data_IF_975126528619
#
_entry.id   IF_975126528619
#
_cell.length_a   1.000
_cell.length_b   1.000
_cell.length_c   1.000
_cell.angle_alpha   90.00
_cell.angle_beta   90.00
_cell.angle_gamma   90.00
#
_symmetry.space_group_name_H-M   'P 1'
#
loop_
_entity.id
_entity.type
_entity.pdbx_description
1 polymer ?
#
# COMPACT_ATOMS: atom_id res chain seq x y z
N UNK A 1 30.50 -2.15 3.29
CA UNK A 1 29.23 -2.24 2.54
C UNK A 1 28.23 -3.17 3.57
N UNK A 2 28.20 -2.84 4.44
CA UNK A 2 27.16 -3.83 4.87
C UNK A 2 25.83 -3.83 6.05
N UNK A 3 25.70 -2.34 5.42
CA UNK A 3 24.34 -1.75 6.48
C UNK A 3 23.26 -1.86 5.74
N UNK A 4 22.75 -3.26 5.52
CA UNK A 4 21.71 -4.02 4.89
C UNK A 4 20.69 -3.21 6.05
N UNK A 5 19.59 -2.42 5.64
CA UNK A 5 18.76 -1.82 6.80
C UNK A 5 18.04 -3.26 7.22
N UNK A 6 17.95 -3.28 8.30
CA UNK A 6 17.66 -4.90 8.94
C UNK A 6 15.97 -4.45 9.71
N UNK A 7 15.29 -5.37 9.33
CA UNK A 7 14.05 -5.13 10.02
C UNK A 7 13.92 -6.29 10.63
N UNK A 8 15.04 -7.68 11.38
CA UNK A 8 14.85 -8.47 12.21
C UNK A 8 14.50 -8.05 13.23
N UNK A 9 13.03 -8.78 13.71
CA UNK A 9 12.40 -9.06 15.03
C UNK A 9 11.53 -7.77 14.67
N UNK A 10 11.11 -7.33 13.76
CA UNK A 10 10.06 -5.92 13.38
C UNK A 10 8.66 -7.36 12.60
N UNK A 11 7.55 -6.59 12.97
CA UNK A 11 5.84 -7.61 11.94
C UNK A 11 5.97 -6.54 10.68
N UNK A 12 5.80 -7.08 9.99
CA UNK A 12 5.48 -6.46 8.87
C UNK A 12 3.70 -6.61 8.14
N UNK A 13 2.72 -5.93 8.11
CA UNK A 13 1.28 -5.94 7.77
C UNK A 13 1.70 -5.55 6.18
N UNK A 14 1.04 -6.00 4.96
CA UNK A 14 0.93 -5.54 3.78
C UNK A 14 -0.13 -5.64 3.27
N UNK A 15 -1.31 -4.79 3.20
CA UNK A 15 -2.39 -5.11 2.55
C UNK A 15 -2.26 -5.37 0.98
N UNK A 16 -3.20 -6.32 0.22
CA UNK A 16 -3.03 -6.58 -0.97
C UNK A 16 -1.81 -7.11 -1.40
N UNK A 17 -0.93 -7.58 -0.88
CA UNK A 17 0.13 -8.60 -0.70
C UNK A 17 0.44 -9.74 -1.70
N UNK A 18 -0.44 -10.22 -2.33
CA UNK A 18 -0.77 -11.43 -3.16
C UNK A 18 -0.29 -10.84 -5.16
N UNK A 19 0.34 -9.77 -5.17
CA UNK A 19 0.80 -9.54 -6.30
C UNK A 19 1.24 -7.77 -6.42
N UNK A 20 1.98 -7.47 -7.63
CA UNK A 20 2.37 -6.07 -7.55
C UNK A 20 3.05 -5.48 -6.59
N UNK A 21 3.23 -4.45 -6.31
CA UNK A 21 4.15 -3.59 -5.23
C UNK A 21 3.71 -3.98 -4.32
N UNK A 22 2.53 -4.45 -3.21
CA UNK A 22 2.49 -5.20 -2.05
C UNK A 22 2.90 -6.77 -1.95
N UNK A 23 3.63 -7.55 -3.16
CA UNK A 23 3.85 -8.50 -2.98
C UNK A 23 5.43 -8.42 -3.41
N UNK A 24 5.81 -7.13 -3.80
CA UNK A 24 7.78 -6.61 -3.81
C UNK A 24 7.77 -6.22 -2.33
N UNK A 25 7.19 -5.48 -2.30
CA UNK A 25 7.07 -5.14 -0.38
C UNK A 25 7.50 -6.35 0.43
N UNK A 26 6.69 -7.10 0.47
CA UNK A 26 6.66 -8.09 1.11
C UNK A 26 7.76 -9.13 1.20
N UNK A 27 7.95 -9.48 0.05
CA UNK A 27 9.68 -10.02 -0.76
C UNK A 27 10.46 -9.11 -0.07
N UNK A 28 10.62 -8.13 -0.22
CA UNK A 28 11.93 -7.15 0.07
C UNK A 28 12.14 -7.26 1.73
N UNK A 29 10.67 -6.48 2.54
CA UNK A 29 10.33 -7.22 3.89
C UNK A 29 11.15 -8.05 4.71
N UNK A 30 10.63 -9.29 3.95
CA UNK A 30 11.54 -10.78 4.13
C UNK A 30 12.92 -11.12 4.17
N UNK A 31 13.01 -10.59 2.95
CA UNK A 31 14.60 -10.26 2.70
C UNK A 31 15.19 -9.50 3.69
N UNK A 32 14.92 -8.86 4.71
CA UNK A 32 15.55 -8.21 5.52
C UNK A 32 15.03 -8.12 7.05
N UNK A 33 14.80 -9.65 7.03
CA UNK A 33 14.70 -10.34 8.58
C UNK A 33 13.04 -9.98 9.38
N UNK A 34 11.68 -9.29 8.59
CA UNK A 34 11.10 -9.18 8.78
C UNK A 34 10.26 -10.10 8.96
N UNK A 35 9.46 -10.49 9.83
CA UNK A 35 7.94 -11.28 9.85
C UNK A 35 7.17 -10.55 9.11
N UNK A 36 6.36 -11.21 8.15
CA UNK A 36 5.39 -10.11 6.97
C UNK A 36 3.92 -11.26 7.01
N UNK A 37 3.29 -9.98 7.33
CA UNK A 37 2.02 -11.08 7.76
C UNK A 37 0.97 -10.30 6.34
N UNK A 38 0.96 -11.10 5.07
CA UNK A 38 0.47 -11.01 3.76
C UNK A 38 -0.67 -11.37 3.55
N UNK A 39 -1.59 -9.88 3.18
CA UNK A 39 -2.97 -9.94 3.51
C UNK A 39 -3.40 -10.10 1.94
N UNK A 40 -4.33 -10.77 1.73
CA UNK A 40 -5.23 -11.13 0.09
C UNK A 40 -6.78 -10.83 0.44
N UNK A 41 -7.30 -11.03 -0.68
CA UNK A 41 -8.78 -11.45 -0.94
C UNK A 41 -8.88 -13.05 -1.44
N UNK A 42 -8.90 -13.05 -3.04
CA UNK A 42 -9.63 -13.90 -3.97
C UNK A 42 -7.65 -15.00 -4.17
N UNK A 43 -6.69 -14.03 -4.07
CA UNK A 43 -5.63 -14.69 -5.18
C UNK A 43 -4.92 -15.71 -4.35
N UNK A 44 -5.30 -16.87 -3.81
CA UNK A 44 -4.50 -17.74 -2.31
C UNK A 44 -3.21 -18.45 -3.06
N UNK A 45 -3.16 -18.58 -4.13
CA UNK A 45 -2.01 -19.35 -5.12
C UNK A 45 -1.26 -18.49 -4.87
N UNK A 46 -1.19 -17.04 -5.33
CA UNK A 46 -0.41 -16.13 -5.69
C UNK A 46 0.37 -15.26 -4.41
N UNK A 47 -0.89 -15.82 -3.12
CA UNK A 47 -0.24 -15.36 -1.79
C UNK A 47 0.71 -16.45 -1.17
N UNK A 48 0.26 -17.90 -1.97
CA UNK A 48 0.87 -18.77 -1.38
C UNK A 48 2.68 -18.60 -1.94
N UNK A 49 2.44 -18.53 -3.01
CA UNK A 49 4.20 -18.00 -3.89
C UNK A 49 4.69 -16.99 -3.13
N UNK A 50 4.02 -15.68 -2.67
CA UNK A 50 4.80 -14.53 -2.12
C UNK A 50 5.13 -15.46 -0.50
N UNK A 51 4.66 -16.03 0.26
CA UNK A 51 4.97 -16.58 1.51
C UNK A 51 6.32 -17.50 1.10
N UNK A 52 6.07 -18.42 0.45
CA UNK A 52 7.78 -18.98 -0.04
C UNK A 52 8.71 -18.23 -0.09
N UNK A 53 8.19 -17.19 -1.16
CA UNK A 53 10.06 -16.19 -1.57
C UNK A 53 10.70 -15.44 -0.58
N UNK A 54 9.71 -15.20 0.21
CA UNK A 54 9.46 -14.76 1.71
C UNK A 54 10.47 -15.58 2.48
N UNK A 55 10.00 -17.18 2.85
CA UNK A 55 10.39 -17.71 3.49
C UNK A 55 11.89 -17.82 2.92
N UNK A 56 12.05 -18.26 1.49
CA UNK A 56 13.62 -18.34 0.70
C UNK A 56 14.52 -17.41 0.66
N UNK A 57 14.28 -16.50 1.01
CA UNK A 57 14.98 -14.87 1.42
C UNK A 57 15.48 -15.11 2.86
N UNK A 58 14.95 -16.01 3.65
CA UNK A 58 15.28 -15.95 4.88
C UNK A 58 14.35 -15.53 6.21
N UNK A 59 13.02 -14.87 5.65
CA UNK A 59 12.33 -14.45 6.63
C UNK A 59 11.32 -14.87 6.92
N UNK A 60 9.96 -14.82 7.85
CA UNK A 60 9.24 -15.02 8.08
C UNK A 60 7.65 -14.60 7.10
N UNK A 61 6.68 -15.50 6.74
CA UNK A 61 5.34 -15.28 6.62
C UNK A 61 4.18 -15.83 6.77
N UNK A 62 2.86 -15.05 7.37
CA UNK A 62 1.84 -15.57 7.33
C UNK A 62 1.08 -15.17 6.80
N UNK A 63 0.03 -16.02 6.43
CA UNK A 63 -1.04 -15.57 5.32
C UNK A 63 -2.68 -14.99 6.02
N UNK A 64 -3.11 -13.84 5.67
CA UNK A 64 -4.44 -13.38 6.40
C UNK A 64 -5.40 -12.87 5.21
N UNK A 65 -6.27 -13.96 5.13
CA UNK A 65 -7.52 -13.55 4.05
C UNK A 65 -8.44 -12.82 4.15
N UNK A 66 -8.78 -11.13 3.81
CA UNK A 66 -10.10 -10.64 3.89
C UNK A 66 -10.41 -10.41 2.86
N UNK A 67 -12.01 -9.63 2.71
CA UNK A 67 -12.48 -9.16 1.57
C UNK A 67 -12.56 -7.10 2.21
N UNK A 68 -11.44 -6.55 1.73
CA UNK A 68 -11.60 -5.26 2.20
C UNK A 68 -12.28 -4.11 1.04
N UNK A 69 -13.22 -4.82 0.30
CA UNK A 69 -14.20 -3.87 -0.48
C UNK A 69 -15.87 -4.03 0.59
N UNK A 70 -15.97 -4.64 1.59
CA UNK A 70 -16.84 -4.47 2.48
C UNK A 70 -16.03 -4.48 4.18
N UNK A 71 -17.12 -3.91 5.05
CA UNK A 71 -16.92 -3.65 6.36
C UNK A 71 -16.38 -4.68 7.26
N UNK A 72 -17.24 -5.82 6.77
CA UNK A 72 -17.08 -7.06 7.42
C UNK A 72 -16.20 -7.35 7.02
N UNK A 73 -15.27 -7.96 5.92
CA UNK A 73 -14.17 -8.12 6.06
C UNK A 73 -12.79 -7.01 6.38
N UNK A 74 -13.23 -5.98 6.66
CA UNK A 74 -11.92 -4.60 7.37
C UNK A 74 -12.42 -5.20 8.86
N UNK A 75 -13.67 -5.34 9.33
CA UNK A 75 -13.43 -6.04 10.49
C UNK A 75 -12.50 -7.44 10.88
N UNK A 76 -12.79 -8.16 10.24
CA UNK A 76 -12.53 -9.57 10.40
C UNK A 76 -10.54 -9.58 9.67
N UNK A 77 -10.39 -8.94 9.55
CA UNK A 77 -8.81 -8.67 9.53
C UNK A 77 -8.49 -8.09 10.80
N UNK A 78 -8.85 -6.84 11.14
CA UNK A 78 -8.74 -6.04 12.34
C UNK A 78 -8.90 -6.61 12.94
N UNK A 79 -9.52 -7.82 13.48
CA UNK A 79 -9.75 -8.67 14.77
C UNK A 79 -8.73 -9.84 14.36
N UNK A 80 -8.19 -10.30 13.23
CA UNK A 80 -7.27 -10.94 13.37
C UNK A 80 -5.84 -10.41 13.54
N UNK A 81 -5.78 -9.01 13.83
CA UNK A 81 -4.67 -7.78 14.17
C UNK A 81 -4.98 -8.14 15.76
N UNK A 82 -6.08 -8.92 16.53
CA UNK A 82 -5.93 -8.61 17.84
C UNK A 82 -4.99 -9.06 18.89
N UNK A 83 -4.33 -8.31 19.81
CA UNK A 83 -3.34 -9.04 20.67
C UNK A 83 -1.50 -9.08 19.84
N UNK A 84 -1.68 -9.27 18.45
CA UNK A 84 -0.22 -9.04 17.38
C UNK A 84 0.64 -7.83 17.59
N UNK A 85 1.75 -7.75 17.60
CA UNK A 85 2.63 -7.07 17.68
C UNK A 85 2.83 -6.77 16.02
N UNK A 86 2.33 -5.02 15.44
CA UNK A 86 3.17 -4.70 14.17
C UNK A 86 3.33 -3.42 14.54
N UNK A 87 4.48 -3.52 13.69
CA UNK A 87 5.63 -2.26 13.47
C UNK A 87 5.47 -1.74 12.44
N UNK A 88 5.11 -2.48 11.45
CA UNK A 88 5.18 -1.44 10.05
C UNK A 88 3.90 -2.16 9.50
N UNK A 89 3.07 -1.03 8.59
CA UNK A 89 2.11 -0.90 8.07
C UNK A 89 1.83 -0.55 7.11
N UNK A 90 1.49 -1.18 5.76
CA UNK A 90 2.10 -0.48 4.52
C UNK A 90 0.05 -1.34 4.59
N UNK A 91 -0.49 -0.11 4.21
CA UNK A 91 -1.90 -0.34 3.16
C UNK A 91 -1.36 -0.29 1.50
N UNK A 92 -1.19 -1.17 1.15
CA UNK A 92 -1.45 -1.24 -0.07
C UNK A 92 -2.46 -1.79 -1.07
N UNK A 93 -3.65 -2.41 -0.47
CA UNK A 93 -4.50 -2.96 -1.08
C UNK A 93 -5.30 -1.58 -1.76
N UNK A 94 -6.01 -2.01 -2.83
CA UNK A 94 -6.20 -1.00 -3.49
C UNK A 94 -6.59 -1.08 -4.89
N UNK A 95 -7.95 -1.05 -5.78
CA UNK A 95 -8.39 -1.39 -6.69
C UNK A 95 -9.11 0.05 -7.75
N UNK A 96 -9.56 0.26 -8.85
CA UNK A 96 -10.61 0.82 -9.51
C UNK A 96 -11.81 0.01 -9.08
N UNK A 97 -11.72 -1.72 -8.61
CA UNK A 97 -13.07 -2.56 -8.70
C UNK A 97 -13.27 -2.80 -10.50
N UNK A 98 -13.78 -1.25 -10.50
CA UNK A 98 -14.64 -1.47 -12.39
C UNK A 98 -14.25 0.63 -12.38
N UNK A 99 -13.91 0.00 -13.79
CA UNK A 99 -13.92 1.32 -14.56
C UNK A 99 -15.21 1.85 -14.91
N UNK A 100 -16.03 2.93 -14.19
CA UNK A 100 -17.30 3.33 -14.53
C UNK A 100 -17.27 5.11 -14.95
N UNK A 101 -18.21 5.60 -16.05
CA UNK A 101 -18.75 6.82 -15.76
C UNK A 101 -19.42 7.08 -14.86
N UNK A 102 -19.14 8.79 -14.81
CA UNK A 102 -19.89 9.32 -13.41
C UNK A 102 -21.52 8.86 -13.16
N UNK A 103 -21.82 8.81 -14.60
CA UNK A 103 -24.14 8.84 -14.45
C UNK A 103 -24.04 7.63 -15.09
N UNK A 104 -23.00 6.43 -14.75
CA UNK A 104 -23.41 5.26 -14.44
C UNK A 104 -23.16 4.57 -12.92
N UNK A 105 -22.20 5.34 -12.13
CA UNK A 105 -22.02 5.05 -11.19
C UNK A 105 -22.78 4.53 -10.02
N UNK A 106 -22.91 3.33 -9.53
CA UNK A 106 -23.65 2.88 -8.48
C UNK A 106 -23.42 3.10 -7.08
N UNK A 107 -24.63 3.29 -6.05
CA UNK A 107 -23.79 3.28 -4.82
C UNK A 107 -23.03 2.75 -3.94
N UNK A 108 -23.59 1.07 -4.27
CA UNK A 108 -22.29 0.20 -3.76
C UNK A 108 -21.35 -0.08 -4.68
N UNK A 109 -21.13 0.31 -5.90
CA UNK A 109 -19.79 0.20 -6.17
C UNK A 109 -18.78 1.49 -5.40
N UNK A 110 -19.62 2.73 -5.84
CA UNK A 110 -18.82 3.99 -4.95
C UNK A 110 -18.68 3.31 -3.52
N UNK A 111 -19.54 2.66 -2.85
CA UNK A 111 -19.01 2.14 -1.27
C UNK A 111 -17.86 1.49 -1.47
N UNK A 112 -17.77 0.56 -1.88
CA UNK A 112 -16.84 -0.77 -2.14
C UNK A 112 -15.74 -0.04 -2.47
N UNK A 113 -15.20 0.75 -3.97
CA UNK A 113 -14.43 1.59 -4.10
C UNK A 113 -13.51 2.33 -3.07
N UNK A 114 -14.55 3.23 -1.80
CA UNK A 114 -14.12 3.89 -0.91
C UNK A 114 -14.14 2.97 0.34
N UNK A 115 -14.43 1.88 0.84
CA UNK A 115 -14.11 1.29 1.54
C UNK A 115 -12.88 0.24 1.62
N UNK A 116 -12.32 -0.28 0.40
CA UNK A 116 -11.47 -0.22 0.02
C UNK A 116 -10.25 0.15 -0.51
N UNK A 117 -10.48 1.68 -0.56
CA UNK A 117 -9.22 2.49 -1.05
C UNK A 117 -8.64 3.39 0.12
N UNK A 118 -9.34 4.01 1.09
CA UNK A 118 -9.71 4.37 2.35
C UNK A 118 -10.10 3.77 3.43
N UNK A 119 -10.99 3.40 3.68
CA UNK A 119 -12.07 2.78 5.38
C UNK A 119 -11.16 2.01 5.56
N UNK A 120 -10.56 0.57 4.59
CA UNK A 120 -9.74 0.14 5.45
C UNK A 120 -8.55 0.67 5.88
N UNK A 121 -7.82 1.42 5.02
CA UNK A 121 -6.60 2.18 6.04
C UNK A 121 -6.76 2.63 6.36
N UNK A 122 -7.66 3.49 7.00
CA UNK A 122 -8.10 3.86 8.41
C UNK A 122 -8.15 2.92 9.62
N UNK A 123 -9.30 2.00 9.46
CA UNK A 123 -8.93 0.78 10.08
C UNK A 123 -7.86 0.43 10.37
N UNK A 124 -7.38 0.29 9.92
CA UNK A 124 -6.36 -0.67 9.80
C UNK A 124 -4.95 0.34 10.68
N UNK A 125 -4.86 1.04 10.33
CA UNK A 125 -4.38 2.03 11.02
C UNK A 125 -4.14 2.38 12.42
N UNK A 126 -5.80 2.70 12.79
CA UNK A 126 -6.37 2.52 13.91
C UNK A 126 -6.09 1.56 15.17
N UNK A 127 -6.34 0.11 14.10
CA UNK A 127 -6.26 -1.07 14.82
C UNK A 127 -4.38 -1.01 15.29
N UNK A 128 -3.32 -0.68 14.83
CA UNK A 128 -2.40 -1.15 14.89
C UNK A 128 -1.30 0.63 15.65
N UNK A 129 -2.53 1.50 15.48
CA UNK A 129 -1.80 2.50 15.99
C UNK A 129 -1.37 2.56 17.78
N UNK A 130 -2.51 2.10 18.29
CA UNK A 130 -2.51 1.90 20.16
C UNK A 130 -1.21 1.28 20.09
N UNK A 131 -1.18 0.05 19.85
CA UNK A 131 0.48 -0.76 20.30
C UNK A 131 1.61 0.22 19.85
N UNK A 132 1.39 0.54 18.75
CA UNK A 132 2.78 1.36 18.28
C UNK A 132 3.12 3.00 19.61
N UNK A 133 1.71 3.52 20.00
CA UNK A 133 1.42 4.23 20.90
C UNK A 133 2.63 3.71 22.03
N UNK A 134 2.22 3.11 22.96
CA UNK A 134 2.54 2.42 23.65
C UNK A 134 3.77 1.65 23.72
N UNK A 135 4.53 1.44 22.69
CA UNK A 135 5.90 1.19 22.37
C UNK A 135 6.38 2.47 21.87
N UNK A 136 5.91 3.50 21.61
CA UNK A 136 7.21 4.64 20.82
C UNK A 136 7.85 4.58 19.49
N UNK A 137 7.29 3.45 18.58
CA UNK A 137 7.67 2.91 17.64
C UNK A 137 6.41 2.39 16.69
N UNK A 138 6.97 2.88 15.13
CA UNK A 138 6.06 2.22 14.79
C UNK A 138 5.99 3.08 13.25
N UNK A 139 5.63 1.82 12.00
CA UNK A 139 5.75 3.04 10.64
C UNK A 139 4.38 2.64 9.76
N UNK A 140 3.71 3.44 9.64
CA UNK A 140 2.55 3.74 8.02
C UNK A 140 2.86 4.05 6.76
N UNK A 141 3.01 3.18 5.93
CA UNK A 141 3.27 4.02 4.30
C UNK A 141 1.64 3.47 3.73
N UNK A 142 1.35 4.94 3.56
CA UNK A 142 -0.12 4.46 2.43
C UNK A 142 0.20 4.34 0.86
N UNK A 143 -0.07 3.39 0.05
CA UNK A 143 -0.16 3.79 -0.86
C UNK A 143 -1.27 4.64 -2.20
N UNK A 144 -0.96 5.77 -2.19
CA UNK A 144 -1.89 6.93 -2.84
C UNK A 144 -1.56 6.56 -4.35
N UNK A 145 -1.68 7.44 -5.06
CA UNK A 145 -1.41 7.51 -6.72
C UNK A 145 -1.62 8.87 -7.15
N UNK A 146 -0.81 9.07 -8.19
CA UNK A 146 -0.73 10.08 -9.11
C UNK A 146 -2.20 10.51 -9.85
N UNK A 147 -3.21 9.52 -9.39
CA UNK A 147 -4.63 9.53 -9.82
C UNK A 147 -5.32 10.57 -8.53
N UNK A 148 -5.10 11.03 -7.43
CA UNK A 148 -4.90 11.82 -6.31
C UNK A 148 -4.32 13.02 -6.81
N UNK A 149 -3.82 13.33 -7.56
CA UNK A 149 -3.48 14.76 -7.86
C UNK A 149 -3.95 15.10 -9.49
N UNK A 150 -4.35 14.08 -10.45
CA UNK A 150 -4.59 14.47 -11.68
C UNK A 150 -5.99 13.81 -11.90
N UNK A 151 -7.01 13.29 -11.15
CA UNK A 151 -8.34 12.80 -11.47
C UNK A 151 -8.23 11.52 -11.59
N UNK A 152 -7.09 11.01 -12.27
CA UNK A 152 -7.10 9.99 -12.61
C UNK A 152 -7.42 9.56 -14.47
N UNK A 153 -7.71 8.71 -15.11
CA UNK A 153 -8.29 8.62 -16.17
C UNK A 153 -9.37 8.30 -16.45
N UNK A 154 -10.41 8.15 -17.15
CA UNK A 154 -11.97 8.17 -17.75
C UNK A 154 -12.63 6.76 -16.70
N UNK A 155 -13.11 7.03 -15.76
CA UNK A 155 -13.72 6.36 -14.78
C UNK A 155 -13.18 5.86 -13.40
N UNK A 156 -11.79 6.53 -13.26
CA UNK A 156 -11.15 6.79 -12.44
C UNK A 156 -11.49 7.16 -11.17
N UNK A 157 -12.77 8.43 -11.10
CA UNK A 157 -13.18 9.34 -10.07
C UNK A 157 -13.11 9.34 -8.82
N UNK A 158 -13.77 7.74 -8.78
CA UNK A 158 -14.25 6.98 -7.09
C UNK A 158 -12.74 6.36 -5.87
N UNK A 159 -11.69 6.12 -7.22
CA UNK A 159 -10.54 5.68 -7.31
C UNK A 159 -9.65 6.79 -6.82
N UNK A 160 -9.64 8.23 -7.51
CA UNK A 160 -9.08 9.11 -7.30
C UNK A 160 -9.11 9.82 -6.55
N UNK A 161 -10.95 9.92 -6.12
CA UNK A 161 -10.89 10.86 -4.80
C UNK A 161 -10.71 9.93 -3.35
N UNK A 162 -10.91 8.80 -3.46
CA UNK A 162 -10.10 8.18 -2.24
C UNK A 162 -9.06 8.31 -1.97
N UNK A 163 -7.75 7.78 -3.23
CA UNK A 163 -6.71 8.48 -2.85
C UNK A 163 -6.39 9.73 -2.61
N UNK A 164 -6.22 10.31 -3.14
CA UNK A 164 -6.85 11.94 -2.48
C UNK A 164 -6.93 12.12 -1.19
N UNK A 165 -8.52 11.55 -0.75
CA UNK A 165 -8.64 11.10 0.50
C UNK A 165 -7.74 10.65 1.34
N UNK A 166 -6.84 9.32 1.24
CA UNK A 166 -5.69 8.77 1.41
C UNK A 166 -4.48 9.67 2.17
N UNK A 167 -4.21 9.95 0.74
CA UNK A 167 -3.10 11.44 0.82
C UNK A 167 -3.13 12.48 1.82
N UNK A 168 -4.57 12.99 2.55
CA UNK A 168 -4.51 14.05 3.44
C UNK A 168 -4.74 13.30 4.31
N UNK A 169 -5.50 11.96 4.53
CA UNK A 169 -5.63 11.02 5.74
C UNK A 169 -3.81 11.01 6.22
N UNK A 170 -2.65 10.62 5.71
CA UNK A 170 -1.41 10.83 5.92
C UNK A 170 -1.22 11.63 6.62
N UNK A 171 -1.36 12.92 5.62
CA UNK A 171 -1.04 14.18 6.67
C UNK A 171 -1.52 14.13 8.32
N UNK A 172 -2.54 13.76 8.54
CA UNK A 172 -3.67 14.34 9.48
C UNK A 172 -2.67 13.40 10.78
N UNK A 173 -2.87 11.81 10.53
CA UNK A 173 -2.06 10.60 11.55
C UNK A 173 -0.85 11.24 11.69
N UNK A 174 -0.01 12.10 10.75
CA UNK A 174 1.14 11.98 11.00
C UNK A 174 1.48 13.09 11.81
N UNK A 175 0.93 13.94 11.68
CA UNK A 175 0.44 15.35 12.61
C UNK A 175 0.17 15.10 14.27
N UNK A 176 -0.92 13.76 14.18
CA UNK A 176 -1.43 13.36 15.54
C UNK A 176 -0.49 12.34 16.10
N UNK A 177 0.35 11.69 15.81
CA UNK A 177 1.01 10.47 15.96
C UNK A 177 2.85 10.87 15.80
N UNK A 178 3.33 11.57 15.48
CA UNK A 178 4.61 12.14 15.68
C UNK A 178 5.07 12.57 16.65
N UNK A 179 4.09 12.81 17.96
CA UNK A 179 4.70 13.35 19.28
C UNK A 179 4.84 11.43 20.09
N UNK A 180 4.44 10.44 19.45
CA UNK A 180 4.56 9.61 20.17
C UNK A 180 6.09 8.68 18.93
N UNK A 181 6.61 8.77 18.49
CA UNK A 181 7.66 9.02 17.71
C UNK A 181 7.07 7.55 16.72
N UNK A 182 5.75 7.68 16.13
CA UNK A 182 5.39 6.90 14.76
C UNK A 182 5.38 7.63 13.26
N UNK A 183 5.95 7.15 12.49
CA UNK A 183 6.01 7.88 11.12
C UNK A 183 5.03 7.30 10.41
N UNK A 184 4.04 8.41 9.67
CA UNK A 184 3.25 7.89 8.32
C UNK A 184 3.44 8.98 7.69
N UNK A 185 3.56 8.05 6.25
CA UNK A 185 3.96 8.98 5.39
C UNK A 185 2.97 8.15 3.69
N UNK A 186 3.02 8.53 2.98
CA UNK A 186 2.45 8.15 1.67
C UNK A 186 3.73 7.50 0.55
N UNK A 187 3.30 7.02 -0.18
CA UNK A 187 4.02 6.84 -1.53
C UNK A 187 3.10 7.38 -2.58
N UNK A 188 3.04 7.90 -3.80
CA UNK A 188 2.16 8.55 -4.92
C UNK A 188 3.36 7.49 -6.21
N UNK A 189 2.85 6.18 -6.64
CA UNK A 189 3.10 5.69 -7.78
C UNK A 189 2.36 6.18 -8.92
N UNK A 190 3.32 6.12 -10.10
CA UNK A 190 2.84 6.32 -11.05
C UNK A 190 2.06 5.04 -11.76
N UNK A 191 2.25 4.99 -13.14
CA UNK A 191 2.04 3.66 -14.25
C UNK A 191 3.11 2.68 -13.79
N UNK A 192 2.65 1.35 -12.80
CA UNK A 192 3.65 0.85 -12.17
C UNK A 192 3.30 -0.77 -13.19
N UNK A 193 4.32 -1.15 -13.54
CA UNK A 193 4.31 -2.43 -14.79
C UNK A 193 3.71 -3.73 -13.66
N UNK A 194 2.21 -3.83 -13.86
CA UNK A 194 1.71 -4.78 -12.69
C UNK A 194 0.34 -5.22 -13.24
N UNK A 195 -0.32 -6.45 -12.30
CA UNK A 195 -1.66 -7.12 -12.61
C UNK A 195 -2.87 -6.02 -13.09
N UNK A 196 -2.18 -4.79 -11.79
CA UNK A 196 -3.75 -4.15 -12.02
C UNK A 196 -3.84 -2.84 -13.38
N UNK A 197 -2.51 -2.81 -14.12
CA UNK A 197 -2.68 -2.33 -15.32
C UNK A 197 -2.88 -3.18 -16.79
N UNK A 198 -2.30 -4.19 -16.52
CA UNK A 198 -3.11 -5.37 -17.14
C UNK A 198 -5.02 -5.57 -17.37
N UNK A 199 -5.40 -5.51 -16.72
CA UNK A 199 -7.00 -5.54 -15.97
C UNK A 199 -7.80 -3.97 -16.43
N UNK A 200 -6.75 -2.53 -16.13
CA UNK A 200 -7.43 -1.50 -16.25
C UNK A 200 -7.00 -0.85 -17.56
N UNK A 201 -5.97 -1.02 -18.37
CA UNK A 201 -5.23 -0.54 -19.36
C UNK A 201 -5.14 -1.16 -20.44
N UNK A 202 -5.34 -0.59 -21.82
CA UNK A 202 -4.99 -1.25 -23.05
C UNK A 202 -3.40 -0.90 -23.53
N UNK A 203 -2.90 -1.41 -24.50
CA UNK A 203 -1.44 -0.97 -24.64
C UNK A 203 -1.50 0.46 -25.73
N UNK A 204 -2.37 0.86 -26.07
CA UNK A 204 -2.53 2.39 -26.36
C UNK A 204 -2.52 3.30 -25.41
N UNK A 205 -3.41 2.86 -24.51
CA UNK A 205 -3.29 3.84 -22.81
C UNK A 205 -1.64 3.77 -22.63
N UNK A 206 -0.89 2.58 -22.27
CA UNK A 206 0.10 2.00 -21.77
C UNK A 206 1.63 3.03 -22.81
N UNK A 207 1.78 2.94 -23.86
CA UNK A 207 1.98 3.51 -24.66
C UNK A 207 2.21 5.10 -25.02
N UNK A 208 0.48 5.42 -24.86
CA UNK A 208 0.56 7.09 -24.15
C UNK A 208 1.42 7.07 -22.82
N UNK A 209 0.79 6.96 -21.60
CA UNK A 209 1.84 7.38 -20.91
C UNK A 209 3.38 6.44 -20.28
N UNK A 210 3.93 5.94 -21.23
CA UNK A 210 5.19 6.05 -21.46
C UNK A 210 5.85 7.43 -22.43
N UNK A 211 5.33 7.55 -23.40
CA UNK A 211 5.70 8.75 -24.28
C UNK A 211 5.32 9.73 -23.05
N UNK A 212 4.46 10.03 -22.24
CA UNK A 212 4.05 11.38 -21.27
C UNK A 212 5.01 10.92 -20.18
N UNK A 213 5.62 9.83 -19.79
CA UNK A 213 6.64 10.08 -18.35
C UNK A 213 7.99 10.00 -19.31
N UNK A 214 8.05 11.46 -18.14
CA UNK A 214 9.96 11.78 -18.70
C UNK A 214 10.94 10.99 -19.01
N UNK A 215 10.95 9.64 -18.04
CA UNK A 215 11.28 8.68 -18.27
C UNK A 215 11.57 7.56 -19.18
N UNK A 216 10.24 7.78 -19.89
CA UNK A 216 10.16 7.31 -21.31
C UNK A 216 9.91 5.72 -21.05
N UNK A 217 9.29 5.03 -19.70
CA UNK A 217 9.07 3.75 -19.17
C UNK A 217 7.80 3.27 -17.91
N UNK A 218 7.40 2.81 -18.07
CA UNK A 218 6.75 2.27 -16.58
C UNK A 218 7.32 1.94 -15.40
N UNK A 219 7.03 2.52 -14.47
CA UNK A 219 7.66 1.76 -12.96
C UNK A 219 7.92 0.04 -12.62
N UNK A 220 8.66 -0.03 -12.26
CA UNK A 220 8.35 -1.14 -11.24
C UNK A 220 8.17 -1.35 -10.14
N UNK A 221 6.95 -2.66 -9.49
CA UNK A 221 6.64 -2.73 -7.92
C UNK A 221 7.88 -2.35 -7.49
N UNK A 222 9.38 -2.84 -7.33
CA UNK A 222 10.50 -2.97 -7.09
C UNK A 222 10.89 -1.74 -6.52
N UNK A 223 10.95 -0.69 -7.72
CA UNK A 223 11.51 0.15 -7.41
C UNK A 223 10.46 1.61 -6.45
N UNK A 224 9.07 1.08 -6.61
CA UNK A 224 7.87 1.25 -5.39
C UNK A 224 8.09 1.02 -4.09
N UNK A 225 8.38 -0.75 -3.98
CA UNK A 225 8.87 -1.50 -2.73
C UNK A 225 9.84 -0.52 -1.93
N UNK A 226 11.05 -0.16 -2.92
CA UNK A 226 12.28 0.83 -2.54
C UNK A 226 12.33 1.58 -1.11
N UNK A 227 11.27 1.97 -1.84
CA UNK A 227 10.83 4.10 -1.28
C UNK A 227 10.26 3.42 -0.30
N UNK A 228 9.29 2.68 -0.21
CA UNK A 228 8.33 1.58 1.00
C UNK A 228 9.03 1.76 2.09
N UNK A 229 10.39 0.72 1.76
CA UNK A 229 11.34 0.60 2.78
C UNK A 229 11.79 1.69 3.53
N UNK A 230 12.49 2.41 2.57
CA UNK A 230 13.40 3.57 2.82
C UNK A 230 12.44 4.61 3.69
N UNK A 231 10.89 4.69 3.78
CA UNK A 231 10.63 5.47 4.72
C UNK A 231 9.79 4.32 5.77
N UNK A 232 10.22 2.74 6.06
CA UNK A 232 10.29 2.57 7.21
C UNK A 232 11.90 2.26 7.84
N UNK A 233 12.88 2.96 7.39
CA UNK A 233 14.19 3.16 7.65
C UNK A 233 14.75 4.36 8.38
N UNK A 234 15.65 4.16 8.78
CA UNK A 234 16.47 5.29 9.99
C UNK A 234 17.09 6.70 9.26
N UNK A 235 16.93 6.38 7.72
CA UNK A 235 17.67 7.36 6.86
C UNK A 235 16.23 8.10 6.74
N UNK A 236 14.90 8.17 6.81
CA UNK A 236 13.92 9.05 6.85
C UNK A 236 13.61 9.00 7.92
N UNK A 237 14.56 9.63 8.89
CA UNK A 237 14.03 10.04 10.12
C UNK A 237 13.27 11.16 10.49
N UNK A 238 13.70 11.91 9.24
CA UNK A 238 13.07 13.52 9.31
C UNK A 238 12.02 13.87 8.33
N UNK A 239 11.47 12.82 8.14
CA UNK A 239 10.48 12.40 6.80
C UNK A 239 8.98 12.36 7.37
N UNK A 240 8.31 13.02 7.56
CA UNK A 240 6.70 12.56 8.56
C UNK A 240 5.47 13.64 7.54
N UNK A 241 4.40 13.20 7.18
CA UNK A 241 3.45 13.56 6.76
C UNK A 241 3.92 13.65 5.09
N UNK A 242 4.26 13.07 4.61
CA UNK A 242 4.55 13.05 3.00
C UNK A 242 3.87 12.32 2.14
N UNK A 243 4.08 12.71 0.80
CA UNK A 243 3.49 11.88 0.03
C UNK A 243 4.77 12.00 -0.89
N UNK A 244 5.40 10.83 -1.39
CA UNK A 244 6.52 10.81 -1.79
C UNK A 244 6.10 9.93 -3.66
N UNK A 245 6.51 11.02 -4.67
CA UNK A 245 6.03 10.26 -5.51
C UNK A 245 6.88 9.89 -6.52
N UNK A 246 6.52 8.43 -6.66
CA UNK A 246 7.60 7.43 -7.49
C UNK A 246 6.49 7.56 -8.68
N UNK A 247 6.79 8.31 -9.89
CA UNK A 247 6.45 8.28 -11.06
C UNK A 247 7.06 8.46 -12.15
N UNK A 248 8.17 8.84 -12.06
CA UNK A 248 9.12 8.89 -13.51
C UNK A 248 8.94 10.46 -13.98
N UNK A 249 8.92 10.99 -13.41
CA UNK A 249 8.76 12.85 -13.55
C UNK A 249 7.40 12.55 -14.06
N UNK A 250 6.27 11.72 -14.11
CA UNK A 250 4.94 12.20 -14.78
C UNK A 250 4.18 13.16 -13.83
N UNK A 251 3.41 13.78 -14.34
CA UNK A 251 2.93 14.82 -13.34
C UNK A 251 1.25 15.34 -13.95
#
# INVERSE_FOLDING_TARGET
MDNVKNFGGMTALITGASSGIGAASATAFGARGARVLIHYNGQESEAQRIIERVRGAGGQGELLRADLTTMDGVRSLVGALAGRRIDILVNNAGSLIQRTPVLNFTEELWEQVLTLNLTSAFFLAKAVLAGMVERKSGFVVNVSSVAARNGGGLGALAYASAKGALSTMTMGLAKEFAPFGIRINAVSPGTIDTNYHRNFSNEKMLSAVKAATPMARLGTAEEVADVILFLCSHESRFIQGQVIEVNGGFS
#
